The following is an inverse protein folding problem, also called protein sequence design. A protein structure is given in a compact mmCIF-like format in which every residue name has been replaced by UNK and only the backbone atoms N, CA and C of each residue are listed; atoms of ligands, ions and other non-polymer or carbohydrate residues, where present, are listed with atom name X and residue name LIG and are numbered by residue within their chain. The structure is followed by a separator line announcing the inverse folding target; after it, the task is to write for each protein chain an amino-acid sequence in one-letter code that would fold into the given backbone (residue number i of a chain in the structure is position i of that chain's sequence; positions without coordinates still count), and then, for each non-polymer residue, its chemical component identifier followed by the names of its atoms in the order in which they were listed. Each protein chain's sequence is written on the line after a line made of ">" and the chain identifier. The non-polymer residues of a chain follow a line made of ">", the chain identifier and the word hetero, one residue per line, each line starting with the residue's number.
data_IF_126958564232
#
_entry.id   IF_126958564232
#
_cell.length_a   1.000
_cell.length_b   1.000
_cell.length_c   1.000
_cell.angle_alpha   90.00
_cell.angle_beta   90.00
_cell.angle_gamma   90.00
#
_symmetry.space_group_name_H-M   'P 1'
#
loop_
_entity.id
_entity.type
_entity.pdbx_description
1 polymer ?
#
# COMPACT_ATOMS: atom_id res chain seq x y z
N UNK A 1 -13.67 -7.59 36.05
CA UNK A 1 -13.06 -7.46 34.94
C UNK A 1 -13.94 -7.27 33.64
N UNK A 2 -13.79 -5.65 33.38
CA UNK A 2 -14.82 -5.27 32.48
C UNK A 2 -14.94 -5.73 31.20
N UNK A 3 -16.26 -5.99 30.74
CA UNK A 3 -16.46 -6.64 29.48
C UNK A 3 -16.31 -5.69 28.66
N UNK A 4 -15.64 -5.74 27.60
CA UNK A 4 -15.45 -5.04 25.93
C UNK A 4 -17.07 -4.53 25.87
N UNK A 5 -16.98 -3.68 25.12
CA UNK A 5 -18.15 -2.82 24.61
C UNK A 5 -17.87 -2.15 23.37
N UNK A 6 -17.04 -1.73 23.28
CA UNK A 6 -16.67 -1.00 21.76
C UNK A 6 -15.16 -1.30 21.32
N UNK A 7 -14.77 -1.07 20.08
CA UNK A 7 -13.48 -1.61 19.74
C UNK A 7 -13.55 -0.05 18.71
N UNK A 8 -11.88 0.58 18.59
CA UNK A 8 -11.68 1.26 17.74
C UNK A 8 -10.83 0.72 16.80
N UNK A 9 -11.47 0.84 15.58
CA UNK A 9 -10.62 0.12 14.26
C UNK A 9 -10.08 1.45 13.60
N UNK A 10 -8.56 1.22 13.33
CA UNK A 10 -7.95 2.21 12.49
C UNK A 10 -7.81 2.08 11.45
N UNK A 11 -9.02 1.72 10.90
CA UNK A 11 -9.28 1.63 9.50
C UNK A 11 -10.60 1.96 9.11
N UNK A 12 -10.58 2.24 7.31
CA UNK A 12 -11.59 2.31 6.91
C UNK A 12 -12.58 1.19 6.85
N UNK A 13 -14.15 1.23 7.28
CA UNK A 13 -14.62 -0.20 7.29
C UNK A 13 -15.08 -0.88 6.02
N UNK A 14 -14.51 -2.26 5.71
CA UNK A 14 -14.58 -3.14 4.92
C UNK A 14 -15.65 -3.19 4.20
N UNK A 15 -15.51 -2.98 3.06
CA UNK A 15 -17.03 -3.17 2.24
C UNK A 15 -17.62 -4.26 1.86
N UNK A 16 -16.76 -5.26 2.01
CA UNK A 16 -17.41 -6.93 1.81
C UNK A 16 -18.21 -6.88 3.29
N UNK A 17 -19.57 -7.85 2.98
CA UNK A 17 -20.55 -7.81 3.97
C UNK A 17 -19.70 -9.06 5.40
N UNK A 18 -19.31 -9.79 4.88
CA UNK A 18 -18.29 -10.72 5.92
C UNK A 18 -16.55 -10.63 5.70
N UNK A 19 -16.64 -9.97 6.95
CA UNK A 19 -15.49 -9.27 7.32
C UNK A 19 -14.83 -10.18 8.83
N UNK A 20 -13.56 -10.03 9.10
CA UNK A 20 -13.57 -10.40 10.45
C UNK A 20 -13.93 -9.26 12.04
N UNK A 21 -14.47 -8.17 11.73
CA UNK A 21 -15.03 -7.35 12.34
C UNK A 21 -16.38 -7.69 12.11
N UNK A 22 -17.02 -8.07 11.38
CA UNK A 22 -18.76 -8.38 11.50
C UNK A 22 -18.68 -9.13 12.29
N UNK A 23 -17.67 -10.09 12.11
CA UNK A 23 -17.92 -12.11 12.61
C UNK A 23 -17.35 -11.56 13.94
N UNK A 24 -17.06 -10.84 14.56
CA UNK A 24 -16.61 -9.93 15.87
C UNK A 24 -17.80 -9.57 16.70
N UNK A 25 -18.40 -8.32 15.60
CA UNK A 25 -19.50 -7.90 16.44
C UNK A 25 -20.59 -9.09 16.59
N UNK A 26 -20.85 -10.06 15.83
CA UNK A 26 -21.86 -11.31 16.19
C UNK A 26 -21.91 -11.76 16.73
N UNK A 27 -20.63 -12.64 16.73
CA UNK A 27 -20.15 -13.35 17.80
C UNK A 27 -20.09 -12.95 19.67
N UNK A 28 -19.54 -11.46 19.52
CA UNK A 28 -19.51 -10.80 20.83
C UNK A 28 -20.41 -10.20 21.70
N UNK A 29 -20.74 -9.55 20.81
CA UNK A 29 -22.17 -8.59 21.23
C UNK A 29 -21.01 -7.10 21.07
N UNK A 30 -19.49 -6.78 20.52
CA UNK A 30 -18.67 -5.38 20.80
C UNK A 30 -19.81 -5.15 19.25
N UNK A 31 -18.88 -3.56 19.41
CA UNK A 31 -19.76 -2.70 18.49
C UNK A 31 -17.79 -2.35 17.95
N UNK A 32 -18.14 -2.30 16.87
CA UNK A 32 -16.77 -2.09 16.07
C UNK A 32 -16.87 -0.71 15.46
N UNK A 33 -16.29 0.46 15.77
CA UNK A 33 -16.39 2.04 15.35
C UNK A 33 -14.87 2.12 14.43
N UNK A 34 -14.71 2.52 13.01
CA UNK A 34 -14.00 2.46 12.21
C UNK A 34 -13.33 4.16 11.95
N UNK A 35 -12.46 4.36 12.36
CA UNK A 35 -11.80 5.62 11.94
C UNK A 35 -10.38 5.40 11.18
N UNK A 36 -10.19 6.25 10.20
CA UNK A 36 -9.21 5.93 9.71
C UNK A 36 -7.89 7.23 10.27
N UNK A 37 -6.73 6.84 10.73
CA UNK A 37 -6.09 7.64 11.56
C UNK A 37 -5.12 8.01 10.60
N UNK A 38 -4.51 7.19 9.65
CA UNK A 38 -3.41 7.87 8.54
C UNK A 38 -3.71 7.50 7.56
N UNK A 39 -4.00 8.55 6.41
CA UNK A 39 -4.15 8.40 5.29
C UNK A 39 -3.17 8.52 4.22
N UNK A 40 -2.52 7.39 3.50
CA UNK A 40 -1.00 7.96 2.63
C UNK A 40 -1.68 8.41 1.09
N UNK A 41 -0.82 9.09 0.63
CA UNK A 41 -1.42 10.37 -0.17
C UNK A 41 -0.12 9.86 -1.69
N UNK A 42 -0.61 9.77 -2.71
CA UNK A 42 1.18 9.21 -3.54
C UNK A 42 1.47 10.98 -4.10
N UNK A 43 2.40 11.19 -4.11
CA UNK A 43 3.06 12.48 -4.74
C UNK A 43 2.73 12.88 -5.60
N UNK A 44 2.10 14.04 -6.07
CA UNK A 44 2.17 14.45 -7.51
C UNK A 44 3.43 14.20 -8.46
N UNK A 45 3.71 14.19 -9.85
CA UNK A 45 4.65 14.53 -10.74
C UNK A 45 6.10 15.85 -10.10
N UNK A 46 4.61 16.88 -9.81
CA UNK A 46 5.48 18.15 -9.41
C UNK A 46 5.94 17.72 -8.40
N UNK A 47 5.42 17.34 -7.13
CA UNK A 47 6.27 17.22 -5.87
C UNK A 47 7.38 16.21 -5.62
N UNK A 48 7.36 14.91 -6.96
CA UNK A 48 8.46 14.19 -6.75
C UNK A 48 9.61 15.35 -7.68
N UNK A 49 9.30 15.82 -9.01
CA UNK A 49 10.54 16.58 -9.72
C UNK A 49 11.12 17.37 -8.63
N UNK A 50 10.05 18.44 -7.38
CA UNK A 50 10.89 18.99 -6.45
C UNK A 50 11.62 18.64 -5.21
N UNK A 51 11.77 17.19 -5.72
CA UNK A 51 12.59 16.80 -4.47
C UNK A 51 13.94 16.49 -5.66
N UNK A 52 14.33 16.81 -6.57
CA UNK A 52 15.69 15.72 -7.12
C UNK A 52 15.69 14.90 -7.37
N UNK A 53 15.01 14.07 -7.62
CA UNK A 53 14.92 12.51 -7.23
C UNK A 53 14.83 11.98 -8.98
N UNK A 54 16.07 11.31 -9.83
CA UNK A 54 16.33 11.13 -10.97
C UNK A 54 16.19 9.48 -11.17
N UNK A 55 14.96 8.88 -11.81
CA UNK A 55 14.91 7.39 -11.72
C UNK A 55 15.76 6.81 -12.39
N UNK A 56 16.22 7.62 -13.90
CA UNK A 56 17.33 7.13 -14.43
C UNK A 56 18.73 6.83 -13.66
N UNK A 57 18.70 6.97 -12.48
CA UNK A 57 19.98 7.15 -12.21
C UNK A 57 20.13 6.30 -10.71
N UNK A 58 19.53 5.19 -11.07
CA UNK A 58 18.70 4.11 -9.93
C UNK A 58 18.64 2.71 -10.80
N UNK A 59 19.47 1.66 -10.44
CA UNK A 59 19.79 0.64 -11.23
C UNK A 59 19.08 -0.20 -10.25
N UNK A 60 18.83 -0.19 -8.93
CA UNK A 60 17.44 -1.08 -7.83
C UNK A 60 16.96 -0.22 -7.18
N UNK A 61 15.81 -0.92 -6.95
CA UNK A 61 14.77 -0.29 -5.82
C UNK A 61 14.37 -1.55 -4.82
N UNK A 62 14.15 -0.89 -3.30
CA UNK A 62 13.62 -1.90 -2.44
C UNK A 62 12.02 -1.17 -2.43
N UNK A 63 11.35 -2.57 -2.26
CA UNK A 63 9.94 -2.27 -2.24
C UNK A 63 9.59 -2.98 -0.88
N UNK A 64 8.47 -1.99 -0.44
CA UNK A 64 8.34 -2.31 1.06
C UNK A 64 6.67 -2.58 1.39
N UNK A 65 6.11 -2.24 0.05
CA UNK A 65 4.57 -1.70 0.44
C UNK A 65 3.99 -2.30 -1.25
N UNK A 66 2.62 -2.86 -1.07
CA UNK A 66 1.84 -2.67 -2.43
C UNK A 66 1.71 -1.23 -3.09
N UNK A 67 1.41 -0.41 -1.82
CA UNK A 67 0.86 0.80 -2.69
C UNK A 67 2.80 1.53 -2.92
N UNK A 68 3.67 1.38 -2.36
CA UNK A 68 4.96 2.11 -2.72
C UNK A 68 5.29 1.55 -4.44
N UNK A 69 4.77 0.34 -4.61
CA UNK A 69 4.60 -0.29 -6.07
C UNK A 69 4.41 0.53 -7.34
N UNK A 70 2.64 0.45 -6.41
CA UNK A 70 1.93 1.64 -7.50
C UNK A 70 2.22 2.74 -7.49
N UNK A 71 2.74 3.19 -6.46
CA UNK A 71 3.04 4.96 -6.72
C UNK A 71 4.64 4.80 -7.80
N UNK A 72 5.34 3.71 -7.59
CA UNK A 72 6.85 3.84 -8.20
C UNK A 72 6.31 3.64 -9.75
N UNK A 73 4.92 3.02 -10.36
CA UNK A 73 5.34 2.60 -11.41
C UNK A 73 3.91 4.27 -12.38
N UNK A 74 3.52 4.35 -11.51
CA UNK A 74 3.08 5.67 -11.78
C UNK A 74 4.10 6.53 -11.92
N UNK A 75 4.47 7.12 -11.19
CA UNK A 75 5.85 7.92 -11.15
C UNK A 75 6.28 8.26 -12.67
N UNK A 76 6.93 6.46 -12.78
CA UNK A 76 7.59 6.13 -14.10
C UNK A 76 7.27 6.64 -15.16
N UNK A 77 5.60 6.44 -15.12
CA UNK A 77 5.12 6.46 -16.37
C UNK A 77 4.52 7.99 -16.47
N UNK A 78 4.06 8.96 -15.75
CA UNK A 78 3.87 10.39 -15.26
C UNK A 78 5.41 10.90 -15.51
N UNK A 79 6.43 10.61 -15.67
CA UNK A 79 8.05 11.21 -15.91
C UNK A 79 8.15 10.71 -17.37
N UNK A 80 7.47 9.50 -17.62
CA UNK A 80 7.98 9.08 -19.41
C UNK A 80 9.72 8.24 -19.04
N UNK A 81 9.97 7.91 -17.53
CA UNK A 81 11.10 6.60 -17.61
C UNK A 81 10.44 5.21 -17.84
N UNK A 82 11.20 4.86 -18.73
CA UNK A 82 11.02 3.55 -18.91
C UNK A 82 11.56 2.56 -18.62
N UNK A 83 11.17 1.93 -17.45
CA UNK A 83 11.89 1.07 -16.12
C UNK A 83 12.52 -0.06 -17.19
N UNK A 84 13.69 -0.25 -17.25
CA UNK A 84 14.87 -1.08 -18.35
C UNK A 84 14.71 -2.75 -17.42
N UNK A 85 14.76 -3.85 -18.05
CA UNK A 85 14.93 -5.19 -17.62
C UNK A 85 15.75 -5.54 -16.86
N UNK A 86 16.83 -4.81 -16.77
CA UNK A 86 17.88 -5.06 -15.75
C UNK A 86 17.80 -4.06 -14.81
N UNK A 87 16.67 -3.68 -14.20
CA UNK A 87 16.40 -2.92 -13.18
C UNK A 87 16.31 -4.43 -12.15
N UNK A 88 16.90 -4.43 -10.47
CA UNK A 88 16.63 -4.99 -9.73
C UNK A 88 16.03 -4.60 -8.29
N UNK A 89 15.10 -5.56 -8.21
CA UNK A 89 14.07 -5.42 -7.06
C UNK A 89 14.05 -6.39 -5.77
N UNK A 90 14.24 -5.38 -4.95
CA UNK A 90 14.25 -5.89 -3.28
C UNK A 90 13.19 -5.99 -2.40
N UNK A 91 12.50 -7.20 -2.64
CA UNK A 91 11.20 -6.73 -2.07
C UNK A 91 11.40 -7.41 -0.68
N UNK A 92 10.72 -6.86 0.57
CA UNK A 92 10.51 -7.39 1.57
C UNK A 92 9.47 -8.20 2.44
N UNK A 93 8.84 -8.74 1.44
CA UNK A 93 7.89 -9.97 1.68
C UNK A 93 7.50 -10.81 0.30
N UNK A 94 7.72 -12.21 0.29
CA UNK A 94 7.17 -12.54 -0.92
C UNK A 94 5.45 -12.73 -1.34
N UNK A 95 4.57 -11.58 -0.70
CA UNK A 95 3.29 -11.15 -0.76
C UNK A 95 3.23 -9.78 -1.68
N UNK A 96 4.69 -8.96 -1.66
CA UNK A 96 5.21 -7.97 -2.31
C UNK A 96 5.57 -8.37 -3.44
N UNK A 97 6.81 -9.34 -3.23
CA UNK A 97 7.09 -9.93 -4.63
C UNK A 97 6.27 -9.94 -5.62
N UNK A 98 5.14 -11.12 -4.99
CA UNK A 98 3.81 -11.35 -5.94
C UNK A 98 3.26 -10.56 -6.56
N UNK A 99 3.17 -9.59 -5.85
CA UNK A 99 2.33 -8.29 -6.47
C UNK A 99 2.82 -7.11 -7.71
N UNK A 100 4.41 -7.34 -7.36
CA UNK A 100 5.07 -7.01 -8.26
C UNK A 100 5.12 -7.48 -9.62
N UNK A 101 5.06 -9.16 -9.80
CA UNK A 101 4.39 -9.61 -11.16
C UNK A 101 3.39 -9.14 -11.64
N UNK A 102 2.36 -7.87 -11.17
CA UNK A 102 1.42 -7.38 -11.78
C UNK A 102 2.03 -6.39 -13.13
N UNK A 103 3.09 -5.70 -12.61
CA UNK A 103 3.56 -4.56 -13.57
C UNK A 103 5.20 -5.23 -14.44
N UNK A 104 5.47 -6.50 -13.38
CA UNK A 104 6.92 -7.13 -14.36
C UNK A 104 6.30 -8.10 -14.81
N UNK A 105 7.36 -8.98 -15.51
CA UNK A 105 7.20 -10.53 -15.84
C UNK A 105 8.55 -11.02 -15.70
N UNK A 106 8.79 -11.57 -14.42
CA UNK A 106 10.04 -12.37 -14.83
C UNK A 106 9.94 -14.28 -15.03
#
# INVERSE_FOLDING_TARGET
>A
MKKIKKILVSQPRPQTERNPYSDMESTYGVECDFQQLIQIEGLSVREFRDQHVYLEDYTAIIVNSRLGIDHFFRIAEETRFVVPDTMHYYCISEAVGNYLQKYIQY
#
